data_IF_871829910497
#
_entry.id   IF_871829910497
#
_cell.length_a   1.000
_cell.length_b   1.000
_cell.length_c   1.000
_cell.angle_alpha   90.00
_cell.angle_beta   90.00
_cell.angle_gamma   90.00
#
_symmetry.space_group_name_H-M   'P 1'
#
loop_
_entity.id
_entity.type
_entity.pdbx_description
1 polymer ?
#
# COMPACT_ATOMS: atom_id res chain seq x y z
N UNK A 1 2.54 -3.44 -28.84
CA UNK A 1 1.72 -3.04 -27.78
C UNK A 1 1.73 -3.10 -26.32
N UNK A 2 1.74 -2.29 -25.05
CA UNK A 2 1.77 -2.89 -23.70
C UNK A 2 0.29 -2.95 -23.32
N UNK A 3 0.09 -4.34 -23.23
CA UNK A 3 -1.15 -4.93 -22.58
C UNK A 3 -1.26 -4.42 -20.90
N UNK A 4 -2.39 -3.89 -20.23
CA UNK A 4 -2.69 -3.63 -18.66
C UNK A 4 -3.23 -4.60 -18.52
N UNK A 5 -3.10 -5.33 -18.01
CA UNK A 5 -3.52 -6.45 -17.18
C UNK A 5 -4.25 -5.78 -15.65
N UNK A 6 -5.52 -5.82 -16.02
CA UNK A 6 -6.15 -5.37 -14.17
C UNK A 6 -6.84 -6.32 -13.83
N UNK A 7 -6.86 -6.07 -12.37
CA UNK A 7 -7.71 -7.44 -11.13
C UNK A 7 -9.14 -7.16 -11.27
N UNK A 8 -9.77 -8.26 -11.75
CA UNK A 8 -11.73 -8.31 -11.35
C UNK A 8 -11.69 -7.82 -10.31
N UNK A 9 -12.57 -6.96 -9.51
CA UNK A 9 -12.75 -7.16 -8.27
C UNK A 9 -14.73 -7.01 -8.18
N UNK A 10 -15.01 -7.86 -7.02
CA UNK A 10 -16.66 -7.62 -7.05
C UNK A 10 -16.91 -6.12 -6.09
N UNK A 11 -17.70 -5.14 -6.48
CA UNK A 11 -18.24 -3.78 -5.77
C UNK A 11 -19.29 -3.75 -6.03
N UNK A 12 -19.65 -3.36 -4.97
CA UNK A 12 -21.10 -2.71 -4.82
C UNK A 12 -21.91 -1.55 -5.84
N UNK A 13 -23.23 -1.55 -6.40
CA UNK A 13 -23.52 -0.81 -7.09
C UNK A 13 -23.18 0.72 -6.86
N UNK A 14 -23.65 1.08 -5.44
CA UNK A 14 -23.56 2.47 -4.55
C UNK A 14 -22.23 3.10 -4.35
N UNK A 15 -21.43 2.00 -4.17
CA UNK A 15 -19.53 2.28 -4.82
C UNK A 15 -19.59 2.71 -6.34
N UNK A 16 -19.73 1.85 -6.85
CA UNK A 16 -20.15 2.37 -7.94
C UNK A 16 -20.13 3.71 -8.26
N UNK A 17 -21.38 4.02 -8.17
CA UNK A 17 -21.63 5.69 -8.06
C UNK A 17 -21.34 6.35 -7.90
N UNK A 18 -20.85 6.20 -6.29
CA UNK A 18 -20.47 7.32 -5.82
C UNK A 18 -18.84 7.69 -6.36
N UNK A 19 -17.78 6.47 -7.11
CA UNK A 19 -16.99 6.14 -7.73
C UNK A 19 -17.09 7.47 -8.66
N UNK A 20 -17.86 7.00 -9.67
CA UNK A 20 -18.77 8.08 -10.92
C UNK A 20 -18.54 9.32 -10.87
N UNK A 21 -19.41 9.59 -9.91
CA UNK A 21 -19.24 11.47 -9.52
C UNK A 21 -18.44 11.64 -9.03
N UNK A 22 -17.45 11.37 -8.21
CA UNK A 22 -16.01 11.61 -7.73
C UNK A 22 -15.08 11.74 -9.03
N UNK A 23 -15.62 10.94 -10.11
CA UNK A 23 -14.80 10.75 -11.49
C UNK A 23 -14.58 12.25 -11.82
N UNK A 24 -16.01 12.62 -12.21
CA UNK A 24 -16.60 13.73 -13.05
C UNK A 24 -16.62 15.32 -12.75
N UNK A 25 -16.60 15.01 -11.43
CA UNK A 25 -16.14 16.30 -10.33
C UNK A 25 -14.31 16.28 -10.29
N UNK A 26 -13.76 14.99 -10.17
CA UNK A 26 -12.29 15.40 -10.40
C UNK A 26 -11.45 15.18 -11.86
N UNK A 27 -12.07 15.27 -12.69
CA UNK A 27 -11.47 15.10 -14.19
C UNK A 27 -10.87 13.79 -14.00
N UNK A 28 -11.31 13.36 -13.25
CA UNK A 28 -10.31 11.70 -13.31
C UNK A 28 -11.04 10.44 -13.59
N UNK A 29 -9.74 9.55 -14.28
CA UNK A 29 -10.88 8.17 -14.86
C UNK A 29 -11.38 7.40 -13.94
N UNK A 30 -12.62 6.87 -14.20
CA UNK A 30 -13.33 6.05 -13.48
C UNK A 30 -12.37 5.07 -12.36
N UNK A 31 -11.88 3.86 -13.21
CA UNK A 31 -10.81 2.69 -12.76
C UNK A 31 -9.43 4.05 -11.77
N UNK A 32 -9.57 4.70 -11.84
CA UNK A 32 -8.28 5.92 -11.24
C UNK A 32 -8.62 6.02 -9.85
N UNK A 33 -9.90 6.13 -9.74
CA UNK A 33 -10.80 6.66 -8.60
C UNK A 33 -11.21 5.40 -7.99
N UNK A 34 -11.68 4.36 -8.33
CA UNK A 34 -11.72 3.13 -7.58
C UNK A 34 -10.75 2.72 -7.19
N UNK A 35 -9.36 2.80 -8.17
CA UNK A 35 -8.11 2.25 -7.81
C UNK A 35 -7.75 3.09 -6.28
N UNK A 36 -7.51 4.22 -5.91
CA UNK A 36 -7.80 4.93 -5.31
C UNK A 36 -8.42 5.03 -3.75
N UNK A 37 -9.74 4.38 -4.25
CA UNK A 37 -10.94 4.04 -3.07
C UNK A 37 -9.96 2.84 -2.59
N UNK A 38 -9.92 1.76 -2.89
CA UNK A 38 -9.42 0.26 -2.59
C UNK A 38 -7.92 0.65 -1.90
N UNK A 39 -6.92 1.35 -2.92
CA UNK A 39 -5.70 1.80 -1.67
C UNK A 39 -5.91 2.53 -0.57
N UNK A 40 -6.90 3.31 -0.33
CA UNK A 40 -7.61 3.87 1.35
C UNK A 40 -8.23 3.07 1.75
N UNK A 41 -9.30 2.60 1.35
CA UNK A 41 -9.14 0.91 2.01
C UNK A 41 -8.40 -0.05 2.90
N UNK A 42 -7.72 -0.09 1.93
CA UNK A 42 -6.50 -0.82 3.18
C UNK A 42 -5.72 -0.03 3.91
N UNK A 43 -5.12 1.01 3.62
CA UNK A 43 -4.50 1.56 4.04
C UNK A 43 -4.90 2.27 5.54
N UNK A 44 -6.53 1.91 5.52
CA UNK A 44 -7.32 1.65 7.21
C UNK A 44 -6.62 0.66 8.17
N UNK A 45 -5.68 -0.44 7.57
CA UNK A 45 -4.92 -1.32 8.66
C UNK A 45 -3.94 -0.99 8.80
N UNK A 46 -3.34 0.40 9.14
CA UNK A 46 -2.18 0.52 9.32
C UNK A 46 -1.97 -0.09 11.06
N UNK A 47 -1.27 -0.98 10.77
CA UNK A 47 -0.78 -1.84 12.15
C UNK A 47 -0.33 -0.89 13.24
N UNK A 48 -1.23 -1.71 14.57
CA UNK A 48 -1.12 -0.59 15.66
C UNK A 48 0.12 -0.54 16.19
N UNK A 49 0.48 0.33 16.67
CA UNK A 49 2.10 0.13 16.64
C UNK A 49 2.25 -0.36 18.62
N UNK A 50 2.75 -1.27 17.74
CA UNK A 50 3.48 -2.87 18.85
C UNK A 50 4.88 -1.98 19.72
N UNK A 51 4.33 -2.10 20.70
CA UNK A 51 5.50 -1.71 21.70
C UNK A 51 6.07 -2.87 22.44
N UNK A 52 7.57 -3.12 22.46
CA UNK A 52 8.03 -4.02 23.33
C UNK A 52 9.53 -3.62 23.95
N UNK A 53 9.48 -3.57 25.19
CA UNK A 53 10.64 -3.14 26.15
C UNK A 53 10.37 -1.26 26.46
N UNK A 54 9.09 -0.94 25.95
CA UNK A 54 9.25 0.28 25.87
C UNK A 54 9.31 1.12 24.54
N UNK A 55 9.93 0.03 23.53
CA UNK A 55 10.56 0.49 22.12
C UNK A 55 9.21 0.38 21.43
N UNK A 56 8.88 1.46 20.19
CA UNK A 56 8.13 1.48 19.13
C UNK A 56 8.66 0.14 18.62
N UNK A 57 7.96 -1.15 17.92
CA UNK A 57 8.45 -1.67 16.82
C UNK A 57 8.27 -1.02 15.79
N UNK A 58 8.90 -1.29 14.71
CA UNK A 58 8.14 -1.08 13.22
C UNK A 58 7.79 -1.83 13.10
N UNK A 59 6.32 -1.44 11.69
CA UNK A 59 4.86 -2.23 11.38
C UNK A 59 6.37 -3.48 10.58
N UNK A 60 5.81 -4.77 10.62
CA UNK A 60 5.81 -5.88 10.19
C UNK A 60 5.77 -5.59 8.48
N UNK A 61 7.10 -5.42 7.83
CA UNK A 61 6.73 -5.01 6.30
C UNK A 61 6.85 -6.35 5.45
N UNK A 62 5.65 -7.28 5.67
CA UNK A 62 5.11 -8.62 4.51
C UNK A 62 5.89 -8.15 3.00
N UNK A 63 6.71 -8.89 2.75
CA UNK A 63 7.47 -8.74 0.93
C UNK A 63 8.48 -8.25 1.06
N UNK A 64 9.08 -7.73 1.98
CA UNK A 64 10.73 -7.15 2.24
C UNK A 64 11.49 -8.19 2.32
N UNK A 65 12.49 -7.96 1.46
CA UNK A 65 13.82 -8.72 1.84
C UNK A 65 14.31 -8.77 3.23
N UNK A 66 14.47 -9.71 3.79
CA UNK A 66 15.01 -9.99 5.40
C UNK A 66 16.45 -9.59 5.34
N UNK A 67 16.88 -8.51 6.18
CA UNK A 67 18.24 -8.25 6.45
C UNK A 67 18.72 -8.77 7.32
N UNK A 68 19.89 -9.31 6.81
CA UNK A 68 20.45 -10.80 7.90
C UNK A 68 21.76 -9.50 8.15
N UNK A 69 22.34 -10.76 9.21
CA UNK A 69 23.33 -10.17 10.46
C UNK A 69 24.84 -9.72 8.94
N UNK A 70 24.80 -10.59 8.14
CA UNK A 70 25.82 -10.32 7.00
C UNK A 70 25.55 -8.57 6.69
N UNK A 71 24.45 -8.72 5.59
CA UNK A 71 24.18 -7.20 5.57
C UNK A 71 24.23 -6.12 5.87
N UNK A 72 24.11 -6.46 7.65
CA UNK A 72 24.21 -5.52 8.27
C UNK A 72 26.07 -5.04 8.70
N UNK A 73 26.96 -6.35 8.71
CA UNK A 73 28.35 -6.46 8.63
C UNK A 73 28.84 -5.51 7.60
N UNK A 74 28.29 -5.76 6.49
CA UNK A 74 28.93 -4.84 5.23
C UNK A 74 28.81 -3.55 5.20
N UNK A 75 27.83 -3.28 5.74
CA UNK A 75 27.78 -1.15 6.43
C UNK A 75 28.45 -1.06 7.01
N UNK A 76 28.06 -1.77 8.40
CA UNK A 76 29.60 -0.97 9.56
C UNK A 76 30.95 -1.47 9.07
N UNK A 77 31.12 -2.24 8.22
CA UNK A 77 32.61 -2.24 8.09
C UNK A 77 33.22 -1.52 6.36
N UNK A 78 32.12 -1.16 5.85
CA UNK A 78 32.47 -0.10 4.71
C UNK A 78 33.27 1.09 5.32
N UNK A 79 34.51 1.01 4.87
CA UNK A 79 36.16 2.44 4.99
C UNK A 79 35.08 3.64 4.75
N UNK A 80 35.20 4.43 5.17
CA UNK A 80 34.32 6.24 5.05
C UNK A 80 35.04 6.79 4.12
#
# INVERSE_FOLDING_TARGET
MSQTLGPTIAIDLDMLQTARERAETRGESLGKVVLDMVRKSLALRAPVPEYRNGIKRLPWRNFTRKVSIEDVNVLLNEPE
#
